data_IF_570287280397
#
_entry.id   IF_570287280397
#
_cell.length_a   1.000
_cell.length_b   1.000
_cell.length_c   1.000
_cell.angle_alpha   90.00
_cell.angle_beta   90.00
_cell.angle_gamma   90.00
#
_symmetry.space_group_name_H-M   'P 1'
#
loop_
_entity.id
_entity.type
_entity.pdbx_description
1 polymer ?
#
# COMPACT_ATOMS: atom_id res chain seq x y z
N UNK A 1 11.55 -5.33 13.94
CA UNK A 1 10.23 -6.32 13.01
C UNK A 1 9.43 -5.42 13.59
N UNK A 2 8.24 -4.88 13.00
CA UNK A 2 6.95 -4.79 13.19
C UNK A 2 6.33 -5.28 14.34
N UNK A 3 5.86 -4.49 15.36
CA UNK A 3 4.86 -4.87 16.64
C UNK A 3 3.92 -5.41 15.93
N UNK A 4 2.84 -4.60 15.21
CA UNK A 4 1.76 -5.39 14.79
C UNK A 4 2.25 -5.69 12.91
N UNK A 5 1.39 -7.33 12.33
CA UNK A 5 1.39 -6.99 10.87
C UNK A 5 0.11 -7.72 10.69
N UNK A 6 -0.29 -7.15 9.79
CA UNK A 6 -1.62 -7.78 8.68
C UNK A 6 -1.19 -9.50 8.23
N UNK A 7 -1.90 -10.29 9.71
CA UNK A 7 -1.53 -11.89 9.32
C UNK A 7 -2.78 -12.51 7.95
N UNK A 8 -3.97 -12.25 8.57
CA UNK A 8 -4.55 -12.75 7.53
C UNK A 8 -5.77 -11.77 6.96
N UNK A 9 -6.40 -12.10 5.65
CA UNK A 9 -7.22 -11.36 5.33
C UNK A 9 -8.47 -12.83 4.50
N UNK A 10 -9.79 -12.29 4.65
CA UNK A 10 -10.66 -13.40 4.81
C UNK A 10 -10.97 -12.36 3.48
N UNK A 11 -11.80 -12.61 2.16
CA UNK A 11 -12.66 -12.02 1.46
C UNK A 11 -13.69 -13.19 0.87
N UNK A 12 -15.36 -12.77 1.25
CA UNK A 12 -16.28 -13.19 1.08
C UNK A 12 -17.01 -12.29 -0.25
N UNK A 13 -18.16 -12.79 -1.49
CA UNK A 13 -18.75 -11.95 -2.11
C UNK A 13 -18.80 -10.62 -2.25
N UNK A 14 -17.55 -10.20 -2.40
CA UNK A 14 -16.68 -9.15 -2.95
C UNK A 14 -16.25 -8.67 -4.14
N UNK A 15 -16.91 -7.73 -4.97
CA UNK A 15 -16.28 -7.66 -6.28
C UNK A 15 -16.34 -8.71 -7.14
N UNK A 16 -14.75 -9.57 -7.28
CA UNK A 16 -15.00 -10.93 -8.25
C UNK A 16 -14.27 -11.91 -6.97
N UNK A 17 -14.83 -12.08 -5.94
CA UNK A 17 -14.40 -13.10 -5.00
C UNK A 17 -16.17 -13.54 -4.71
N UNK A 18 -16.61 -15.08 -4.98
CA UNK A 18 -17.43 -15.24 -4.90
C UNK A 18 -17.92 -15.93 -3.72
N UNK A 19 -17.08 -16.54 -3.14
CA UNK A 19 -16.88 -17.57 -2.35
C UNK A 19 -15.15 -16.73 -1.40
N UNK A 20 -15.46 -17.59 0.25
CA UNK A 20 -14.60 -17.40 1.09
C UNK A 20 -13.26 -17.80 0.30
N UNK A 21 -12.34 -16.21 0.31
CA UNK A 21 -10.49 -16.50 -0.22
C UNK A 21 -9.97 -16.21 0.87
N UNK A 22 -9.19 -16.68 1.32
CA UNK A 22 -8.02 -16.43 2.30
C UNK A 22 -6.77 -16.52 2.21
N UNK A 23 -5.94 -15.20 2.70
CA UNK A 23 -4.89 -15.08 2.21
C UNK A 23 -4.05 -14.71 3.76
N UNK A 24 -2.88 -15.59 4.02
CA UNK A 24 -1.92 -15.45 4.96
C UNK A 24 -0.67 -14.83 5.01
N UNK A 25 -0.21 -14.09 5.37
CA UNK A 25 1.18 -13.23 5.25
C UNK A 25 2.32 -13.67 6.48
N UNK A 26 3.68 -13.02 5.91
CA UNK A 26 4.33 -13.26 7.21
C UNK A 26 4.90 -11.80 7.61
N UNK A 27 4.93 -11.36 8.90
CA UNK A 27 6.38 -10.09 9.02
C UNK A 27 7.24 -10.17 7.53
N UNK A 28 7.90 -8.65 6.86
CA UNK A 28 8.70 -9.00 6.11
C UNK A 28 7.65 -8.68 4.46
N UNK A 29 8.08 -8.95 3.84
CA UNK A 29 7.66 -9.06 2.35
C UNK A 29 6.53 -10.14 1.89
N UNK A 30 5.11 -9.61 2.14
CA UNK A 30 3.75 -10.23 0.88
C UNK A 30 4.31 -10.10 -0.38
N UNK A 31 3.74 -10.78 -1.38
CA UNK A 31 4.08 -10.75 -2.87
C UNK A 31 2.38 -11.29 -3.29
N UNK A 32 1.71 -10.61 -3.61
CA UNK A 32 0.48 -11.39 -4.77
C UNK A 32 0.93 -11.11 -5.83
N UNK A 33 0.53 -12.52 -6.60
CA UNK A 33 1.02 -12.59 -8.27
C UNK A 33 -0.40 -12.82 -8.80
N UNK A 34 -0.03 -12.39 -10.46
CA UNK A 34 -1.42 -13.04 -11.24
C UNK A 34 -1.47 -12.76 -12.46
N UNK A 35 -2.22 -12.56 -13.64
CA UNK A 35 -2.14 -11.44 -14.48
C UNK A 35 -3.14 -10.77 -14.67
N UNK A 36 -3.03 -9.79 -15.14
CA UNK A 36 -3.97 -8.49 -15.64
C UNK A 36 -5.44 -9.20 -15.36
N UNK A 37 -6.15 -8.14 -14.65
CA UNK A 37 -7.62 -8.72 -14.51
C UNK A 37 -7.89 -9.56 -13.56
N UNK A 38 -7.19 -10.70 -13.45
CA UNK A 38 -7.62 -11.70 -12.13
C UNK A 38 -8.10 -11.16 -11.02
N UNK A 39 -8.26 -10.08 -10.33
CA UNK A 39 -8.53 -9.54 -9.52
C UNK A 39 -7.78 -9.15 -8.22
N UNK A 40 -6.50 -9.07 -8.59
CA UNK A 40 -5.61 -8.63 -7.30
C UNK A 40 -5.41 -7.56 -6.77
N UNK A 41 -5.76 -6.66 -7.57
CA UNK A 41 -6.32 -4.83 -7.18
C UNK A 41 -7.46 -5.02 -6.49
N UNK A 42 -8.44 -5.97 -6.38
CA UNK A 42 -9.75 -5.92 -5.50
C UNK A 42 -9.23 -6.56 -4.41
N UNK A 43 -8.19 -7.19 -3.77
CA UNK A 43 -8.10 -7.35 -2.80
C UNK A 43 -7.27 -5.95 -1.64
N UNK A 44 -6.78 -5.23 -2.65
CA UNK A 44 -5.99 -4.17 -2.18
C UNK A 44 -7.37 -3.09 -1.42
N UNK A 45 -8.67 -3.35 -2.18
CA UNK A 45 -10.01 -2.83 -2.04
C UNK A 45 -10.73 -3.05 -1.28
N UNK A 46 -10.43 -4.60 -0.74
CA UNK A 46 -11.39 -5.59 0.63
C UNK A 46 -10.73 -5.04 1.64
N UNK A 47 -9.24 -4.77 1.44
CA UNK A 47 -8.55 -3.99 2.98
C UNK A 47 -9.09 -3.06 3.11
N UNK A 48 -9.01 -2.05 1.76
CA UNK A 48 -9.16 -0.95 2.30
C UNK A 48 -10.68 -0.15 2.99
N UNK A 49 -11.43 -1.38 2.20
CA UNK A 49 -12.99 -1.30 2.68
C UNK A 49 -12.86 -1.79 4.09
N UNK A 50 -12.49 -2.76 4.92
CA UNK A 50 -12.40 -3.46 5.98
C UNK A 50 -11.93 -2.36 6.67
N UNK A 51 -10.37 -1.83 6.48
CA UNK A 51 -10.66 -0.76 7.11
C UNK A 51 -11.23 1.00 7.27
N UNK A 52 -12.72 0.73 7.17
CA UNK A 52 -13.64 1.66 7.06
C UNK A 52 -13.77 2.81 5.58
N UNK A 53 -13.19 2.48 4.93
CA UNK A 53 -13.03 3.75 3.49
C UNK A 53 -14.65 3.18 3.29
N UNK A 54 -15.19 4.73 2.85
CA UNK A 54 -16.62 4.48 2.25
C UNK A 54 -16.53 4.97 0.85
N UNK A 55 -15.21 5.81 0.25
CA UNK A 55 -15.43 6.74 -0.13
C UNK A 55 -15.07 5.44 -2.02
N UNK A 56 -16.50 5.49 -2.24
CA UNK A 56 -16.49 4.25 -3.86
C UNK A 56 -15.45 4.58 -4.72
N UNK A 57 -14.62 6.03 -4.86
CA UNK A 57 -14.24 6.19 -5.78
C UNK A 57 -12.31 5.66 -5.67
N UNK A 58 -12.36 6.05 -4.69
CA UNK A 58 -11.11 4.95 -3.90
C UNK A 58 -11.25 3.86 -3.58
N UNK A 59 -12.09 2.94 -3.52
CA UNK A 59 -12.38 1.17 -4.07
C UNK A 59 -12.65 1.17 -5.04
N UNK A 60 -13.15 2.25 -6.29
CA UNK A 60 -13.24 1.77 -7.51
C UNK A 60 -14.01 1.27 -7.81
N UNK A 61 -14.90 1.93 -7.56
CA UNK A 61 -16.67 1.48 -7.91
C UNK A 61 -17.40 2.93 -8.24
N UNK A 62 -18.08 2.80 -9.02
CA UNK A 62 -19.07 4.25 -8.95
C UNK A 62 -20.67 3.77 -8.34
N UNK A 63 -21.12 3.21 -7.80
CA UNK A 63 -22.41 2.21 -7.24
C UNK A 63 -21.70 1.47 -5.85
N UNK A 64 -22.51 1.48 -5.18
CA UNK A 64 -22.73 0.62 -4.13
C UNK A 64 -22.54 -0.99 -4.60
N UNK A 65 -23.56 -1.15 -5.30
CA UNK A 65 -23.60 -2.29 -5.72
C UNK A 65 -22.44 -3.26 -6.53
N UNK A 66 -21.63 -2.24 -6.84
CA UNK A 66 -20.03 -2.90 -7.71
C UNK A 66 -19.05 -3.40 -6.90
N UNK A 67 -19.70 -3.30 -5.44
CA UNK A 67 -18.86 -3.88 -3.99
C UNK A 67 -19.34 -5.14 -4.32
N UNK A 68 -20.66 -5.78 -4.17
CA UNK A 68 -20.77 -7.03 -4.24
C UNK A 68 -20.51 -7.86 -5.71
N UNK A 69 -20.14 -9.13 -5.49
CA UNK A 69 -20.19 -9.92 -6.86
C UNK A 69 -21.46 -10.15 -7.01
N UNK A 70 -21.13 -9.76 -8.33
CA UNK A 70 -22.12 -9.41 -9.65
C UNK A 70 -22.63 -10.89 -10.09
N UNK A 71 -22.29 -12.09 -9.85
CA UNK A 71 -23.00 -13.67 -10.21
C UNK A 71 -22.12 -13.42 -10.96
N UNK A 72 -21.71 -15.10 -11.50
CA UNK A 72 -21.68 -15.52 -12.51
C UNK A 72 -22.43 -16.85 -13.42
N UNK A 73 -21.75 -18.04 -14.20
CA UNK A 73 -22.69 -18.81 -14.56
C UNK A 73 -22.71 -19.99 -13.21
N UNK A 74 -21.18 -20.01 -12.66
CA UNK A 74 -21.51 -20.91 -11.51
C UNK A 74 -21.70 -20.72 -9.83
N UNK A 75 -21.93 -19.52 -9.62
CA UNK A 75 -22.61 -18.52 -8.36
C UNK A 75 -23.39 -17.62 -8.50
N UNK A 76 -24.30 -17.26 -7.79
CA UNK A 76 -25.20 -16.37 -7.99
C UNK A 76 -24.26 -15.11 -7.38
N UNK A 77 -25.12 -13.79 -7.62
CA UNK A 77 -24.94 -12.67 -7.27
C UNK A 77 -24.79 -12.61 -5.50
N UNK A 78 -23.99 -12.09 -5.01
CA UNK A 78 -23.73 -11.76 -3.11
C UNK A 78 -24.68 -10.83 -3.16
N UNK A 79 -25.63 -11.76 -1.54
CA UNK A 79 -26.64 -11.08 -1.04
C UNK A 79 -25.69 -10.36 0.22
N UNK A 80 -24.67 -10.90 0.59
CA UNK A 80 -23.60 -10.12 1.56
C UNK A 80 -22.13 -10.24 0.89
N UNK A 81 -21.37 -9.16 1.31
CA UNK A 81 -19.83 -8.88 1.49
C UNK A 81 -19.45 -9.21 3.02
N UNK A 82 -18.63 -9.71 3.01
CA UNK A 82 -17.54 -9.84 4.16
C UNK A 82 -16.21 -9.99 4.14
N UNK A 83 -15.35 -9.08 4.60
CA UNK A 83 -14.35 -9.29 4.42
C UNK A 83 -13.33 -9.04 6.07
N UNK A 84 -12.51 -9.66 6.11
CA UNK A 84 -11.85 -9.82 7.66
C UNK A 84 -10.56 -9.78 7.86
N UNK A 85 -9.98 -9.10 8.36
CA UNK A 85 -8.39 -9.00 8.77
C UNK A 85 -7.88 -9.68 10.29
N UNK A 86 -6.98 -10.35 10.04
CA UNK A 86 -6.12 -10.71 11.15
C UNK A 86 -5.43 -9.85 10.86
N UNK A 87 -4.95 -9.33 12.30
CA UNK A 87 -3.79 -8.42 12.83
C UNK A 87 -2.81 -9.40 14.11
N UNK A 88 -1.91 -9.71 13.89
CA UNK A 88 -1.16 -10.26 15.10
C UNK A 88 -0.21 -8.56 15.44
N UNK A 89 0.43 -9.06 16.97
CA UNK A 89 0.50 -8.41 17.57
C UNK A 89 1.84 -9.37 18.23
N UNK A 90 3.27 -8.68 17.48
CA UNK A 90 4.61 -10.03 17.80
C UNK A 90 4.37 -10.83 16.76
N UNK A 91 5.81 -11.68 17.11
CA UNK A 91 6.04 -12.83 16.20
C UNK A 91 5.96 -14.38 16.89
N UNK A 92 5.14 -14.08 18.07
CA UNK A 92 5.37 -15.20 18.42
C UNK A 92 4.17 -16.09 18.25
N UNK A 93 4.08 -17.44 17.90
CA UNK A 93 2.98 -17.96 17.80
C UNK A 93 1.86 -18.03 18.34
N UNK A 94 2.03 -17.68 19.88
CA UNK A 94 0.67 -17.53 20.81
C UNK A 94 0.48 -15.83 20.90
N UNK A 95 1.09 -14.83 20.12
CA UNK A 95 1.23 -13.36 20.05
C UNK A 95 -0.60 -13.25 19.90
N UNK A 96 -1.11 -12.12 20.91
CA UNK A 96 -2.38 -11.62 20.80
C UNK A 96 -2.81 -11.36 18.97
N UNK A 97 -4.02 -11.39 19.17
CA UNK A 97 -4.27 -10.95 17.63
C UNK A 97 -5.80 -10.28 17.10
N UNK A 98 -6.02 -9.37 16.89
CA UNK A 98 -7.21 -8.23 16.77
C UNK A 98 -7.99 -8.76 15.31
N UNK A 99 -8.88 -8.86 15.52
CA UNK A 99 -9.97 -9.67 14.53
C UNK A 99 -10.58 -8.16 13.81
N UNK A 100 -10.48 -7.44 12.78
CA UNK A 100 -11.15 -6.60 12.29
C UNK A 100 -12.09 -7.29 11.52
N UNK A 101 -13.43 -7.22 11.64
CA UNK A 101 -14.44 -7.08 10.33
C UNK A 101 -15.29 -6.27 9.71
N UNK A 102 -15.67 -6.63 8.88
CA UNK A 102 -16.48 -5.50 8.03
C UNK A 102 -17.74 -5.95 7.28
N UNK A 103 -18.86 -6.61 7.32
CA UNK A 103 -19.73 -7.04 6.69
C UNK A 103 -21.42 -6.16 6.11
N UNK A 104 -21.25 -6.11 4.94
CA UNK A 104 -22.36 -5.53 4.19
C UNK A 104 -23.33 -6.31 3.70
N UNK A 105 -24.80 -6.02 3.50
CA UNK A 105 -25.76 -6.17 2.87
C UNK A 105 -26.27 -5.59 1.55
N UNK A 106 -26.82 -6.64 0.74
CA UNK A 106 -27.83 -5.79 0.20
C UNK A 106 -28.51 -4.67 0.13
N UNK A 107 -29.08 -4.95 1.56
CA UNK A 107 -30.26 -4.51 1.76
C UNK A 107 -30.35 -3.43 2.81
N UNK A 108 -28.98 -3.26 2.81
CA UNK A 108 -28.37 -1.83 3.18
C UNK A 108 -27.82 -1.93 4.76
N UNK A 109 -27.73 -3.20 5.74
CA UNK A 109 -27.34 -3.14 6.34
C UNK A 109 -25.15 -3.19 6.35
N UNK A 110 -24.67 -2.61 7.41
CA UNK A 110 -23.36 -2.22 7.48
C UNK A 110 -22.75 -2.34 8.63
N UNK A 111 -22.31 -3.30 9.31
CA UNK A 111 -21.55 -3.92 10.32
C UNK A 111 -20.18 -3.67 10.56
N UNK A 112 -20.03 -3.54 11.45
CA UNK A 112 -18.39 -3.38 11.74
C UNK A 112 -17.80 -3.90 13.46
N UNK A 113 -16.88 -5.41 13.55
CA UNK A 113 -16.70 -5.41 14.43
C UNK A 113 -15.25 -5.20 14.96
N UNK A 114 -14.90 -5.17 16.32
CA UNK A 114 -13.38 -5.17 16.14
C UNK A 114 -13.28 -6.38 17.86
N UNK A 115 -12.52 -7.75 17.37
CA UNK A 115 -12.57 -8.51 18.20
C UNK A 115 -14.13 -8.72 18.65
N UNK A 116 -15.07 -9.38 18.39
CA UNK A 116 -16.33 -9.71 18.66
C UNK A 116 -17.38 -8.58 19.26
N UNK A 117 -16.68 -7.23 19.32
CA UNK A 117 -17.26 -6.35 19.59
C UNK A 117 -18.07 -5.57 18.45
N UNK A 118 -18.97 -5.29 18.42
CA UNK A 118 -19.83 -4.25 17.42
C UNK A 118 -19.33 -3.12 17.46
N UNK A 119 -19.16 -2.36 16.20
CA UNK A 119 -19.00 -0.80 16.51
C UNK A 119 -19.81 -0.35 15.37
N UNK A 120 -20.47 1.17 15.43
CA UNK A 120 -20.79 2.02 14.44
C UNK A 120 -19.56 2.97 13.80
N UNK A 121 -19.91 3.15 12.49
CA UNK A 121 -18.66 3.35 11.69
C UNK A 121 -17.48 4.34 12.18
N UNK A 122 -18.06 5.40 13.28
CA UNK A 122 -17.60 6.81 13.73
C UNK A 122 -16.67 6.14 14.91
N UNK A 123 -16.67 5.33 15.50
CA UNK A 123 -16.46 4.37 16.95
C UNK A 123 -15.42 3.55 16.10
N UNK A 124 -15.57 2.84 15.35
CA UNK A 124 -15.10 1.98 14.65
C UNK A 124 -13.46 2.77 13.76
N UNK A 125 -13.84 3.93 13.41
CA UNK A 125 -12.15 4.40 12.96
C UNK A 125 -12.01 5.01 13.97
N UNK A 126 -12.32 5.81 14.98
CA UNK A 126 -11.52 6.35 15.70
C UNK A 126 -11.10 4.69 16.91
N UNK A 127 -11.81 3.73 16.88
CA UNK A 127 -10.84 2.43 17.56
C UNK A 127 -9.62 1.84 16.76
N UNK A 128 -9.75 1.98 15.39
CA UNK A 128 -8.77 2.16 14.47
C UNK A 128 -7.48 2.92 14.87
N UNK A 129 -7.58 4.35 15.29
CA UNK A 129 -6.48 5.27 15.79
C UNK A 129 -6.08 4.88 17.11
N UNK A 130 -6.68 4.41 17.96
CA UNK A 130 -5.96 3.74 19.41
C UNK A 130 -5.39 2.66 19.10
N UNK A 131 -5.81 1.60 17.76
CA UNK A 131 -4.77 0.57 17.75
C UNK A 131 -3.68 0.96 16.67
N UNK A 132 -3.42 2.18 16.24
CA UNK A 132 -1.92 2.37 15.95
C UNK A 132 -2.17 2.09 14.06
N UNK A 133 -4.05 1.80 13.66
CA UNK A 133 -4.13 1.80 12.45
C UNK A 133 -4.77 3.01 12.02
N UNK A 134 -4.44 3.96 12.42
CA UNK A 134 -5.51 5.44 11.83
C UNK A 134 -4.39 5.92 10.60
N UNK A 135 -3.50 6.18 10.08
CA UNK A 135 -3.09 5.98 8.86
C UNK A 135 -2.71 4.80 7.84
N UNK A 136 -3.43 4.15 8.21
CA UNK A 136 -3.27 2.61 7.77
C UNK A 136 -3.65 2.65 6.24
N UNK A 137 -4.85 3.45 5.57
CA UNK A 137 -5.64 4.05 4.50
C UNK A 137 -4.59 4.47 3.44
N UNK A 138 -3.78 5.88 4.41
CA UNK A 138 -2.78 6.67 3.70
C UNK A 138 -1.63 5.93 2.91
N UNK A 139 -1.60 4.67 3.69
CA UNK A 139 -0.46 3.66 3.40
C UNK A 139 -0.58 2.46 2.38
N UNK A 140 -1.80 2.77 1.82
CA UNK A 140 -2.27 1.59 0.34
C UNK A 140 -2.09 2.82 -0.81
N UNK A 141 -0.96 2.13 -1.65
CA UNK A 141 -1.02 2.81 -2.77
C UNK A 141 -0.73 2.29 -4.17
N UNK A 142 -1.64 2.88 -5.19
CA UNK A 142 -2.02 2.10 -6.72
C UNK A 142 -1.42 2.99 -7.23
N UNK A 143 -0.71 2.03 -8.60
CA UNK A 143 0.03 2.86 -9.74
C UNK A 143 -0.22 3.65 -10.14
N UNK A 144 -1.65 4.63 -10.33
CA UNK A 144 -1.76 5.86 -10.82
C UNK A 144 -1.52 6.67 -9.69
N UNK A 145 -1.74 5.99 -8.53
CA UNK A 145 -1.36 7.67 -7.51
C UNK A 145 -0.12 7.58 -7.18
N UNK A 146 0.73 7.31 -7.85
CA UNK A 146 2.29 7.03 -7.42
C UNK A 146 2.76 8.64 -7.41
N UNK A 147 2.73 9.32 -8.60
CA UNK A 147 2.58 10.70 -8.86
C UNK A 147 1.90 11.80 -8.67
N UNK A 148 1.20 11.44 -7.91
CA UNK A 148 0.26 13.27 -7.79
C UNK A 148 0.75 13.62 -6.86
N UNK A 149 1.79 13.56 -5.86
CA UNK A 149 2.53 14.67 -4.76
C UNK A 149 3.23 14.60 -5.03
N UNK A 150 4.10 14.55 -6.37
CA UNK A 150 5.27 15.12 -7.60
C UNK A 150 5.36 16.24 -8.12
N UNK A 151 3.63 15.68 -8.77
CA UNK A 151 3.58 16.49 -10.28
C UNK A 151 2.68 17.57 -9.40
N UNK A 152 2.00 17.53 -8.21
CA UNK A 152 1.30 19.01 -7.49
C UNK A 152 2.01 20.46 -7.78
N UNK A 153 1.69 21.65 -8.28
CA UNK A 153 2.56 22.44 -7.98
C UNK A 153 3.43 23.00 -6.26
N UNK A 154 4.18 23.62 -5.99
CA UNK A 154 4.71 23.70 -4.90
C UNK A 154 3.88 23.87 -3.73
N UNK A 155 2.61 24.98 -3.80
CA UNK A 155 1.95 25.15 -2.65
C UNK A 155 0.55 24.06 -2.38
N UNK A 156 0.35 23.42 -3.60
CA UNK A 156 -0.51 22.40 -2.94
C UNK A 156 -0.07 21.22 -2.98
N UNK A 157 1.52 21.05 -3.29
CA UNK A 157 1.84 19.53 -2.58
C UNK A 157 2.34 19.87 -1.38
N UNK A 158 2.66 21.31 -1.07
CA UNK A 158 2.70 21.13 0.57
C UNK A 158 1.64 21.29 1.74
N UNK A 159 0.63 21.45 0.66
CA UNK A 159 -0.94 21.57 1.68
C UNK A 159 -1.19 19.64 1.43
N UNK A 160 -1.10 19.22 0.07
CA UNK A 160 -1.23 17.72 0.30
C UNK A 160 -0.52 16.69 1.71
N UNK A 161 0.77 17.22 1.51
CA UNK A 161 2.08 16.69 2.70
C UNK A 161 1.36 16.98 4.06
N UNK A 162 0.85 18.33 4.32
CA UNK A 162 0.67 18.72 5.39
C UNK A 162 -0.74 17.76 6.04
N UNK A 163 -1.54 17.53 4.88
CA UNK A 163 -2.61 17.22 5.21
C UNK A 163 -2.51 15.17 5.51
N UNK A 164 -1.15 14.61 4.48
CA UNK A 164 -1.41 13.68 4.80
C UNK A 164 -0.52 13.42 6.22
N UNK A 165 0.34 14.47 6.77
CA UNK A 165 1.54 13.93 7.98
C UNK A 165 -0.01 14.09 8.90
N UNK A 166 -0.60 14.65 8.85
CA UNK A 166 -1.82 15.23 9.69
C UNK A 166 -1.10 16.19 11.02
N UNK A 167 -0.31 16.75 10.66
CA UNK A 167 0.64 17.86 11.74
C UNK A 167 -0.30 19.14 12.26
N UNK A 168 0.07 19.59 13.28
CA UNK A 168 -1.08 20.79 13.68
C UNK A 168 -0.89 22.15 12.94
N UNK A 169 0.12 22.34 12.68
CA UNK A 169 0.61 23.29 12.32
C UNK A 169 1.93 23.33 11.38
N UNK A 170 1.77 24.81 10.05
CA UNK A 170 2.51 24.35 8.83
C UNK A 170 4.47 24.51 9.18
N UNK A 171 4.50 24.80 10.09
CA UNK A 171 5.93 25.24 11.07
C UNK A 171 6.06 23.58 11.71
N UNK A 172 5.47 22.77 11.84
CA UNK A 172 5.79 21.31 12.44
C UNK A 172 5.99 20.53 11.03
N UNK A 173 5.10 20.95 10.70
CA UNK A 173 5.25 20.16 8.74
C UNK A 173 6.71 20.45 8.41
N UNK A 174 7.01 21.59 8.15
CA UNK A 174 8.57 22.12 7.57
C UNK A 174 9.02 22.10 8.10
N UNK A 175 9.42 21.59 10.02
CA UNK A 175 10.80 21.01 10.22
C UNK A 175 10.54 19.28 9.80
N UNK A 176 9.57 18.70 10.17
CA UNK A 176 9.50 17.17 10.13
C UNK A 176 9.89 17.13 8.37
N UNK A 177 9.78 17.69 7.48
CA UNK A 177 10.49 17.95 5.88
C UNK A 177 11.69 18.14 6.22
N UNK A 178 12.44 18.92 6.81
CA UNK A 178 13.69 19.29 6.53
C UNK A 178 14.45 18.35 6.97
N UNK A 179 14.46 18.09 8.36
CA UNK A 179 14.99 17.15 9.51
C UNK A 179 14.62 15.25 9.50
N UNK A 180 13.55 14.78 8.71
CA UNK A 180 13.18 13.54 8.93
C UNK A 180 13.56 13.35 8.12
N UNK A 181 12.24 13.85 6.93
CA UNK A 181 12.13 13.03 5.96
C UNK A 181 13.37 13.36 4.65
N UNK A 182 13.69 14.49 5.06
CA UNK A 182 15.08 14.77 4.00
C UNK A 182 16.41 13.44 4.35
N UNK A 183 16.18 13.11 5.37
CA UNK A 183 17.19 11.96 5.36
C UNK A 183 16.90 11.14 5.01
N UNK A 184 15.49 10.50 5.26
CA UNK A 184 14.75 9.11 4.56
C UNK A 184 14.95 9.00 3.09
N UNK A 185 14.87 10.50 2.63
CA UNK A 185 15.17 10.61 1.10
C UNK A 185 15.85 10.62 0.38
N UNK A 186 17.13 11.26 1.10
CA UNK A 186 18.36 10.95 0.40
C UNK A 186 19.23 9.41 0.66
N UNK A 187 18.48 9.01 2.14
CA UNK A 187 18.90 7.28 1.60
C UNK A 187 17.66 6.26 0.56
N UNK A 188 16.73 6.78 0.75
CA UNK A 188 16.12 6.05 -0.89
C UNK A 188 16.79 6.53 -2.09
N UNK A 189 16.98 7.23 -2.35
CA UNK A 189 17.41 7.95 -3.40
C UNK A 189 18.95 7.56 -3.51
N UNK A 190 19.65 7.00 -2.60
CA UNK A 190 20.80 6.66 -3.04
C UNK A 190 20.70 4.74 -3.48
N UNK A 191 20.02 4.65 -2.88
CA UNK A 191 19.40 2.85 -3.91
C UNK A 191 18.80 3.14 -5.47
N UNK A 192 17.78 4.43 -5.29
CA UNK A 192 17.28 3.89 -6.87
C UNK A 192 17.89 4.68 -7.30
N UNK A 193 18.32 5.64 -7.62
CA UNK A 193 19.11 6.56 -8.66
C UNK A 193 20.55 6.54 -8.22
N UNK A 194 21.54 5.66 -8.57
CA UNK A 194 23.26 5.83 -7.88
C UNK A 194 24.05 7.24 -8.66
N UNK A 195 23.98 8.44 -7.32
CA UNK A 195 24.98 9.28 -7.34
C UNK A 195 23.65 10.67 -7.59
N UNK A 196 22.45 10.05 -7.81
CA UNK A 196 20.67 10.31 -7.39
C UNK A 196 21.04 11.47 -6.75
N UNK A 197 20.56 12.47 -6.17
CA UNK A 197 20.01 13.52 -4.72
C UNK A 197 18.71 14.38 -5.07
N UNK A 198 17.86 14.19 -4.19
CA UNK A 198 16.80 15.01 -3.93
C UNK A 198 16.75 15.60 -2.84
N UNK A 199 16.41 17.31 -2.78
CA UNK A 199 16.37 18.28 -2.36
C UNK A 199 14.67 18.63 -2.07
N UNK A 200 14.68 18.90 -1.23
CA UNK A 200 13.16 19.45 -0.42
C UNK A 200 13.27 21.01 -0.35
N UNK A 201 12.99 22.18 -1.23
CA UNK A 201 13.11 22.88 -0.86
C UNK A 201 12.05 24.10 -0.39
N UNK A 202 11.95 24.60 0.69
CA UNK A 202 10.61 24.96 1.01
C UNK A 202 10.64 26.73 0.81
N UNK A 203 9.67 26.93 -0.01
CA UNK A 203 9.33 28.77 -0.87
C UNK A 203 8.04 28.88 0.21
N UNK A 204 7.98 30.45 0.38
CA UNK A 204 7.34 31.20 0.92
C UNK A 204 6.96 32.50 -0.02
N UNK A 205 5.29 32.85 -0.41
CA UNK A 205 5.14 34.04 -1.42
C UNK A 205 3.87 34.08 -0.74
N UNK A 206 3.70 35.44 -0.54
CA UNK A 206 2.25 35.77 -0.42
C UNK A 206 1.57 35.11 1.12
N UNK A 207 2.77 34.62 2.01
CA UNK A 207 2.51 34.20 3.67
C UNK A 207 1.89 32.57 3.36
N UNK A 208 1.80 31.87 1.94
CA UNK A 208 1.52 30.86 1.70
C UNK A 208 2.74 30.03 1.44
N UNK A 209 3.14 28.67 2.46
CA UNK A 209 4.38 27.85 2.39
C UNK A 209 3.90 26.87 0.92
N UNK A 210 5.40 27.04 0.29
CA UNK A 210 5.28 25.63 -0.43
C UNK A 210 6.87 25.06 -0.45
N UNK A 211 6.29 24.04 -1.19
CA UNK A 211 7.60 22.58 -1.47
C UNK A 211 7.53 22.51 -2.49
N UNK A 212 9.42 22.90 -3.19
CA UNK A 212 9.59 22.84 -4.32
C UNK A 212 10.39 21.74 -4.58
N UNK A 213 10.73 20.66 -5.18
CA UNK A 213 11.58 19.37 -5.35
C UNK A 213 12.15 19.48 -6.69
N UNK A 214 13.79 19.79 -6.04
CA UNK A 214 14.93 19.66 -6.98
C UNK A 214 15.83 18.15 -7.13
N UNK A 215 15.64 17.60 -8.51
CA UNK A 215 16.70 16.26 -8.27
C UNK A 215 18.13 16.45 -8.87
N UNK A 216 18.73 15.86 -8.33
CA UNK A 216 20.09 16.31 -9.16
C UNK A 216 20.47 14.53 -9.53
N UNK A 217 20.76 14.40 -11.32
CA UNK A 217 20.92 13.01 -11.45
C UNK A 217 22.19 13.01 -11.93
N UNK A 218 22.80 11.84 -12.18
CA UNK A 218 23.90 11.65 -12.60
C UNK A 218 24.62 12.40 -13.59
N UNK A 219 25.67 12.93 -13.76
CA UNK A 219 26.67 14.20 -14.16
C UNK A 219 26.03 15.43 -14.01
N UNK A 220 25.96 15.18 -12.90
CA UNK A 220 24.81 16.98 -11.98
C UNK A 220 24.44 17.81 -12.90
N UNK A 221 23.35 16.67 -13.67
CA UNK A 221 22.59 17.68 -14.47
C UNK A 221 20.79 17.87 -13.02
N UNK A 222 20.77 18.85 -12.93
CA UNK A 222 19.99 19.25 -12.08
C UNK A 222 18.53 19.63 -12.65
N UNK A 223 17.03 19.00 -12.24
CA UNK A 223 15.77 19.00 -12.51
C UNK A 223 14.59 19.61 -11.18
N UNK A 224 13.76 20.19 -12.13
CA UNK A 224 12.87 20.08 -11.28
C UNK A 224 11.45 19.34 -11.54
N UNK A 225 10.87 18.76 -10.20
CA UNK A 225 10.13 17.90 -10.71
C UNK A 225 8.98 17.81 -11.82
N UNK A 226 8.85 18.86 -12.20
CA UNK A 226 8.19 18.95 -13.65
C UNK A 226 8.93 18.67 -14.95
N UNK A 227 10.40 18.57 -14.99
CA UNK A 227 11.47 18.60 -15.81
C UNK A 227 11.88 16.93 -16.07
N UNK A 228 11.58 16.22 -15.32
CA UNK A 228 11.93 14.91 -14.77
C UNK A 228 10.97 13.83 -16.09
N UNK A 229 12.04 13.09 -16.45
CA UNK A 229 11.49 12.21 -17.66
C UNK A 229 10.38 11.06 -17.09
N UNK A 230 9.45 10.45 -17.32
CA UNK A 230 8.56 9.36 -16.82
C UNK A 230 9.28 8.58 -16.02
N UNK A 231 10.20 7.73 -16.28
CA UNK A 231 10.74 6.77 -15.24
C UNK A 231 11.42 7.76 -14.25
N UNK A 232 12.03 8.80 -14.47
CA UNK A 232 12.63 9.65 -13.08
C UNK A 232 11.37 9.80 -12.11
N UNK A 233 10.25 10.51 -12.38
CA UNK A 233 9.16 10.74 -11.92
C UNK A 233 8.42 9.82 -11.46
N UNK A 234 8.35 8.52 -11.49
CA UNK A 234 8.48 7.37 -10.89
C UNK A 234 8.68 6.94 -10.00
N UNK A 235 10.26 7.24 -9.90
CA UNK A 235 11.71 6.82 -9.12
C UNK A 235 11.08 7.78 -7.94
N UNK A 236 11.34 9.05 -8.45
CA UNK A 236 11.34 10.27 -7.28
C UNK A 236 10.34 9.92 -6.39
N UNK A 237 9.15 9.71 -7.37
CA UNK A 237 7.77 9.90 -6.50
C UNK A 237 7.58 8.43 -5.39
N UNK A 238 8.09 7.65 -5.47
CA UNK A 238 7.98 6.30 -4.81
C UNK A 238 9.05 6.72 -3.82
N UNK A 239 10.42 7.29 -3.53
CA UNK A 239 11.08 7.85 -3.04
C UNK A 239 10.52 9.05 -1.93
N UNK A 240 9.93 9.04 -2.32
CA UNK A 240 9.37 10.60 -1.49
C UNK A 240 8.19 10.23 -0.86
N UNK A 241 7.07 9.15 -1.44
CA UNK A 241 6.11 8.11 -0.75
C UNK A 241 6.27 7.92 0.54
N UNK A 242 7.45 6.87 0.06
CA UNK A 242 7.86 6.26 0.97
C UNK A 242 8.49 6.51 2.19
N UNK A 243 9.29 8.43 2.27
CA UNK A 243 10.25 8.51 2.90
C UNK A 243 8.68 9.16 4.09
N UNK A 244 7.41 9.90 3.19
CA UNK A 244 6.74 10.48 3.89
C UNK A 244 5.90 9.44 4.45
N UNK A 245 5.58 8.33 3.91
CA UNK A 245 4.67 7.17 5.33
C UNK A 245 5.53 6.46 6.18
N UNK A 246 7.01 6.27 6.42
CA UNK A 246 7.71 6.62 8.17
C UNK A 246 7.26 7.26 8.39
N UNK A 247 6.55 8.16 8.46
CA UNK A 247 5.77 9.31 10.01
C UNK A 247 4.31 8.74 9.98
N UNK A 248 3.67 8.22 8.86
CA UNK A 248 2.40 7.63 9.06
C UNK A 248 2.26 6.58 10.04
N UNK A 249 1.41 6.81 11.03
CA UNK A 249 0.70 5.43 12.05
C UNK A 249 0.29 4.50 11.39
N UNK A 250 1.03 3.31 10.57
CA UNK A 250 0.33 2.36 10.08
C UNK A 250 1.06 0.79 9.98
N UNK A 251 0.96 -0.17 10.62
CA UNK A 251 2.08 -1.41 10.92
C UNK A 251 2.17 -1.78 9.32
N UNK A 252 1.87 -1.21 8.27
CA UNK A 252 1.87 -2.34 6.50
C UNK A 252 1.46 -1.05 5.94
N UNK A 253 2.61 -1.42 4.67
CA UNK A 253 2.13 -0.94 3.57
C UNK A 253 2.01 -1.98 2.84
N UNK A 254 0.56 -1.73 1.89
CA UNK A 254 0.01 -2.28 0.63
C UNK A 254 0.52 -1.46 -0.63
N UNK A 255 0.84 -1.29 -2.08
CA UNK A 255 1.70 -1.50 -3.30
C UNK A 255 0.80 -2.03 -4.18
N UNK A 256 0.54 -1.64 -5.17
CA UNK A 256 0.03 -1.87 -6.32
C UNK A 256 0.43 -1.55 -8.04
N UNK A 257 1.36 -2.30 -8.14
CA UNK A 257 2.17 -1.95 -9.22
C UNK A 257 2.99 -0.50 -9.07
N UNK A 258 3.50 -0.30 -8.11
CA UNK A 258 4.23 0.68 -7.68
C UNK A 258 5.78 1.31 -8.01
N UNK A 259 6.38 -0.37 -8.90
CA UNK A 259 6.94 -0.46 -9.39
C UNK A 259 7.64 0.33 -10.56
N UNK A 260 8.46 1.52 -10.81
CA UNK A 260 9.22 2.32 -11.92
C UNK A 260 9.33 1.18 -13.07
N UNK A 261 9.58 1.19 -14.21
CA UNK A 261 9.90 0.81 -15.22
C UNK A 261 11.07 0.50 -14.86
N UNK A 262 11.70 -0.54 -15.10
CA UNK A 262 13.40 -1.42 -15.15
C UNK A 262 14.39 -0.58 -15.90
N UNK A 263 14.29 -0.18 -16.89
CA UNK A 263 14.97 0.89 -17.54
C UNK A 263 16.19 1.67 -16.91
N UNK A 264 15.83 1.61 -16.18
CA UNK A 264 16.04 3.08 -14.88
C UNK A 264 16.70 2.47 -14.27
N UNK A 265 16.62 1.07 -13.02
CA UNK A 265 17.01 1.01 -11.91
C UNK A 265 17.55 -0.52 -12.11
N UNK A 266 18.35 -0.73 -11.54
CA UNK A 266 19.45 -1.87 -11.20
C UNK A 266 18.52 -2.50 -10.25
N UNK A 267 18.16 -4.17 -10.47
CA UNK A 267 17.38 -5.15 -9.86
C UNK A 267 17.62 -5.51 -8.51
N UNK A 268 19.12 -5.20 -8.19
CA UNK A 268 20.06 -4.77 -6.93
C UNK A 268 19.72 -3.76 -6.05
N UNK A 269 19.51 -2.89 -6.86
CA UNK A 269 19.35 -1.69 -5.89
C UNK A 269 17.54 -1.53 -5.22
N UNK A 270 17.00 -2.17 -6.37
CA UNK A 270 15.55 -1.82 -6.01
C UNK A 270 14.97 -2.72 -4.95
N UNK A 271 15.98 -3.99 -4.91
CA UNK A 271 15.48 -4.88 -3.80
C UNK A 271 16.03 -4.20 -2.46
N UNK A 272 17.08 -3.46 -2.59
CA UNK A 272 17.96 -2.94 -1.37
C UNK A 272 16.76 -1.78 -0.75
N UNK A 273 16.58 -1.61 -1.84
CA UNK A 273 15.21 0.00 -1.41
C UNK A 273 13.88 -0.91 -1.09
N UNK A 274 13.44 -1.77 -1.33
CA UNK A 274 12.35 -2.71 -0.73
C UNK A 274 12.60 -3.22 0.78
N UNK A 275 13.83 -3.79 0.89
CA UNK A 275 14.40 -4.37 1.89
C UNK A 275 14.50 -3.23 2.99
N UNK A 276 14.84 -1.81 2.84
CA UNK A 276 15.14 -1.17 3.48
C UNK A 276 14.00 -0.26 4.15
N UNK A 277 12.91 -0.17 2.99
CA UNK A 277 11.39 0.14 4.03
C UNK A 277 10.78 -0.84 4.61
N UNK A 278 10.55 -2.37 4.34
CA UNK A 278 10.62 -3.50 5.22
C UNK A 278 10.80 -3.38 6.02
N UNK A 279 12.26 -2.94 6.52
CA UNK A 279 13.02 -3.46 7.64
C UNK A 279 12.09 -3.20 9.08
N UNK A 280 11.29 -2.03 9.33
CA UNK A 280 10.32 -1.92 10.09
C UNK A 280 8.82 -2.04 10.38
N UNK A 281 8.60 -2.53 8.82
CA UNK A 281 7.09 -2.67 8.97
C UNK A 281 6.96 -3.85 7.71
N UNK A 282 5.51 -4.11 7.41
CA UNK A 282 5.28 -5.36 6.91
C UNK A 282 4.88 -4.42 5.05
N UNK A 283 5.34 -4.94 4.24
CA UNK A 283 5.36 -5.03 2.98
C UNK A 283 4.46 -5.42 2.00
N UNK A 284 3.33 -5.32 1.78
CA UNK A 284 2.45 -6.25 0.89
C UNK A 284 2.38 -5.33 -0.74
N UNK A 285 2.52 -6.05 -1.39
CA UNK A 285 2.70 -6.04 -2.69
C UNK A 285 2.46 -6.90 -3.97
N UNK A 286 1.48 -5.99 -4.79
CA UNK A 286 1.15 -6.84 -6.25
C UNK A 286 2.13 -6.41 -7.20
N UNK A 287 2.41 -7.37 -8.01
CA UNK A 287 4.15 -6.80 -9.02
C UNK A 287 3.83 -8.03 -9.78
N UNK A 288 3.95 -7.85 -10.87
CA UNK A 288 4.48 -8.64 -12.28
C UNK A 288 6.05 -8.93 -11.98
N UNK A 289 7.24 -8.31 -11.53
CA UNK A 289 8.41 -8.31 -11.49
C UNK A 289 9.49 -9.52 -10.62
N UNK A 290 10.15 -10.30 -11.35
CA UNK A 290 10.91 -11.40 -11.18
C UNK A 290 11.83 -11.01 -9.55
N UNK A 291 12.11 -9.41 -10.08
CA UNK A 291 12.91 -9.41 -8.80
C UNK A 291 12.88 -9.21 -7.52
N UNK A 292 11.31 -8.34 -7.56
CA UNK A 292 10.64 -8.34 -6.07
C UNK A 292 9.92 -10.06 -5.51
N UNK A 293 9.59 -10.37 -6.25
CA UNK A 293 8.86 -12.00 -6.44
C UNK A 293 10.23 -12.53 -5.14
N UNK A 294 11.32 -12.01 -5.87
CA UNK A 294 12.58 -13.46 -5.37
C UNK A 294 12.47 -12.89 -3.85
N UNK A 295 12.16 -11.33 -3.53
CA UNK A 295 12.31 -10.81 -2.40
C UNK A 295 11.33 -11.58 -0.69
N UNK A 296 9.87 -11.92 -1.29
CA UNK A 296 9.03 -12.25 -0.74
C UNK A 296 9.26 -13.14 0.47
N UNK A 297 9.01 -12.92 1.53
CA UNK A 297 8.62 -13.78 2.33
C UNK A 297 7.45 -14.56 2.75
N UNK A 298 6.24 -14.30 1.69
CA UNK A 298 5.27 -14.81 1.43
C UNK A 298 4.88 -14.54 0.10
N UNK A 299 4.44 -15.34 -0.78
CA UNK A 299 3.77 -15.71 -2.02
C UNK A 299 2.34 -16.20 -2.31
N UNK A 300 1.40 -15.48 -2.85
CA UNK A 300 0.62 -15.55 -3.22
C UNK A 300 -0.08 -15.64 -4.91
N UNK A 301 -0.41 -16.33 -5.33
CA UNK A 301 -0.86 -16.82 -6.54
C UNK A 301 -2.74 -16.64 -6.64
N UNK A 302 -3.09 -15.33 -7.41
CA UNK A 302 -4.01 -15.28 -7.46
C UNK A 302 -4.72 -15.51 -8.76
N UNK A 303 -5.70 -16.09 -9.30
CA UNK A 303 -6.36 -16.26 -10.66
C UNK A 303 -7.63 -16.59 -10.45
N UNK A 304 -8.34 -16.40 -11.63
CA UNK A 304 -9.76 -16.54 -12.55
C UNK A 304 -10.12 -17.96 -12.49
N UNK A 305 -11.39 -18.45 -11.75
CA UNK A 305 -11.74 -19.50 -12.40
C UNK A 305 -12.37 -19.35 -14.08
N UNK A 306 -13.16 -20.70 -14.99
CA UNK A 306 -13.47 -20.78 -15.81
C UNK A 306 -14.59 -19.47 -16.35
N UNK A 307 -15.33 -19.78 -14.72
CA UNK A 307 -16.75 -18.47 -15.03
C UNK A 307 -16.38 -17.03 -14.59
N UNK A 308 -15.07 -16.47 -14.55
CA UNK A 308 -14.53 -15.31 -14.26
C UNK A 308 -14.40 -14.80 -12.64
N UNK A 309 -14.46 -15.91 -11.75
CA UNK A 309 -14.59 -15.77 -10.59
C UNK A 309 -13.37 -15.19 -10.16
N UNK A 310 -12.62 -14.96 -9.07
CA UNK A 310 -11.28 -14.94 -8.23
C UNK A 310 -11.51 -16.01 -7.67
N UNK A 311 -10.11 -16.43 -7.17
CA UNK A 311 -9.79 -17.52 -6.06
C UNK A 311 -8.19 -17.29 -6.11
N UNK A 312 -8.00 -18.05 -4.66
CA UNK A 312 -6.46 -18.35 -4.59
C UNK A 312 -5.96 -19.55 -5.24
N UNK A 313 -4.70 -19.29 -5.78
CA UNK A 313 -4.68 -20.65 -6.48
C UNK A 313 -3.46 -21.26 -5.66
N UNK A 314 -2.26 -20.83 -5.31
CA UNK A 314 -1.47 -21.11 -4.36
C UNK A 314 -0.80 -20.42 -3.49
N UNK A 315 -0.52 -20.26 -2.31
CA UNK A 315 0.47 -19.79 -1.19
C UNK A 315 1.61 -20.58 -1.19
N UNK A 316 2.63 -19.61 -0.84
CA UNK A 316 3.65 -20.17 0.01
C UNK A 316 4.59 -19.18 1.01
N UNK A 317 5.00 -20.10 2.22
CA UNK A 317 5.97 -19.25 2.55
C UNK A 317 7.26 -19.95 2.09
N UNK A 318 8.23 -18.70 1.37
CA UNK A 318 9.60 -18.78 0.85
C UNK A 318 10.83 -18.64 1.83
N UNK A 319 10.63 -19.50 2.25
CA UNK A 319 12.33 -20.43 2.43
C UNK A 319 13.83 -20.09 1.71
N UNK A 320 14.91 -20.43 1.98
CA UNK A 320 15.76 -20.47 1.19
C UNK A 320 15.81 -21.50 0.40
N UNK A 321 15.28 -22.68 0.66
CA UNK A 321 15.64 -23.72 -0.40
C UNK A 321 14.63 -24.07 -1.44
N UNK A 322 13.24 -23.20 -1.12
CA UNK A 322 12.43 -22.91 -2.78
C UNK A 322 12.95 -21.74 -3.46
N UNK A 323 13.65 -20.28 -2.88
CA UNK A 323 14.50 -19.83 -3.42
C UNK A 323 15.60 -20.29 -4.40
N UNK A 324 16.16 -20.96 -4.28
CA UNK A 324 16.97 -22.30 -5.08
C UNK A 324 16.55 -22.20 -6.16
N UNK A 325 15.49 -23.21 -6.24
CA UNK A 325 14.41 -23.66 -7.04
C UNK A 325 13.99 -22.71 -7.86
N UNK A 326 13.48 -21.61 -7.72
CA UNK A 326 12.87 -20.29 -8.88
C UNK A 326 14.37 -19.51 -9.04
N UNK A 327 15.68 -19.68 -8.68
CA UNK A 327 16.96 -19.26 -9.85
C UNK A 327 17.35 -20.18 -10.76
N UNK A 328 16.44 -21.56 -10.94
CA UNK A 328 17.04 -22.16 -11.86
C UNK A 328 15.88 -22.62 -13.12
N UNK A 329 14.79 -21.52 -12.63
CA UNK A 329 14.22 -21.56 -14.51
C UNK A 329 14.06 -20.25 -14.68
#
# INVERSE_FOLDING_TARGET
>A
MPDIYLEDVYITGFKSFSEKTGMSFKPGIGVIVGNNGVGKSNILDAVMWALGDNDLERIRCYEQEELFFSGSQDYPPASDIRVELTLRLGEEKNAAAIYLVREQSRSGSDHYWISEAPYDHQAYRKKLQDLGLGDALKTIVRQEQINDVLLLNPFRRFEAIHSLLGMNSENETAECLKDTIDQSLRRYMSYLIPQGRMRLDLISRDGRKGLDIEVTLPGNRVRRAHQLSGGEKSITSLALKMALFHKLESPFFLLDEVEPSLDYINHKSMQSFLKDVAHNRQLIMITHLRSTIALADTLHGVRTRWDGSSFMKFYFVMNEQLLRLYKCC
#
